data_IF_714956958895
#
_entry.id   IF_714956958895
#
_cell.length_a   1.000
_cell.length_b   1.000
_cell.length_c   1.000
_cell.angle_alpha   90.00
_cell.angle_beta   90.00
_cell.angle_gamma   90.00
#
_symmetry.space_group_name_H-M   'P 1'
#
loop_
_entity.id
_entity.type
_entity.pdbx_description
1 polymer ?
#
# COMPACT_ATOMS: atom_id res chain seq x y z
N UNK A 1 -14.92 -40.66 15.48
CA UNK A 1 -14.90 -39.42 14.40
C UNK A 1 -13.18 -38.84 13.98
N UNK A 2 -13.49 -38.95 13.13
CA UNK A 2 -12.28 -38.81 12.07
C UNK A 2 -12.32 -37.18 11.51
N UNK A 3 -12.09 -36.38 12.79
CA UNK A 3 -11.76 -34.69 12.07
C UNK A 3 -10.81 -34.90 11.18
N UNK A 4 -11.29 -34.12 9.54
CA UNK A 4 -10.78 -33.97 8.38
C UNK A 4 -10.48 -32.45 8.92
N UNK A 5 -9.25 -32.27 8.92
CA UNK A 5 -8.71 -30.69 9.05
C UNK A 5 -8.79 -30.58 7.35
N UNK A 6 -9.62 -29.17 7.35
CA UNK A 6 -9.56 -29.41 5.52
C UNK A 6 -8.24 -28.54 5.63
N UNK A 7 -7.28 -28.59 4.87
CA UNK A 7 -6.07 -27.44 4.67
C UNK A 7 -7.37 -26.14 4.68
N UNK A 8 -6.58 -25.08 5.23
CA UNK A 8 -7.27 -23.57 4.81
C UNK A 8 -6.37 -23.29 3.75
N UNK A 9 -7.13 -23.12 2.49
CA UNK A 9 -6.27 -22.45 1.58
C UNK A 9 -6.10 -21.12 1.86
N UNK A 10 -4.61 -21.27 2.02
CA UNK A 10 -4.13 -19.99 2.36
C UNK A 10 -4.23 -19.30 1.33
N UNK A 11 -4.79 -17.59 1.07
CA UNK A 11 -5.66 -17.21 -0.06
C UNK A 11 -4.05 -16.57 -0.83
N UNK A 12 -4.10 -17.39 -1.75
CA UNK A 12 -3.22 -17.26 -2.90
C UNK A 12 -4.24 -16.06 -3.52
N UNK A 13 -3.86 -14.92 -3.19
CA UNK A 13 -4.47 -13.91 -3.85
C UNK A 13 -4.00 -13.93 -5.02
N UNK A 14 -4.26 -14.42 -6.15
CA UNK A 14 -3.96 -13.65 -7.41
C UNK A 14 -3.94 -12.22 -7.44
N UNK A 15 -2.54 -11.63 -7.03
CA UNK A 15 -2.22 -10.52 -6.69
C UNK A 15 -1.99 -9.65 -7.85
N UNK A 16 -3.06 -8.42 -8.13
CA UNK A 16 -2.67 -7.81 -9.71
C UNK A 16 -1.46 -6.41 -9.91
N UNK A 17 -1.12 -6.68 -8.47
CA UNK A 17 0.17 -5.87 -8.51
C UNK A 17 -0.09 -4.86 -7.06
N UNK A 18 1.15 -4.01 -7.12
CA UNK A 18 1.34 -3.37 -6.02
C UNK A 18 0.96 -1.91 -6.05
N UNK A 19 0.48 -1.06 -5.66
CA UNK A 19 0.32 0.28 -5.52
C UNK A 19 1.11 1.28 -4.86
N UNK A 20 2.50 1.74 -4.76
CA UNK A 20 3.09 2.05 -3.92
C UNK A 20 2.93 3.63 -3.92
N UNK A 21 2.90 4.26 -2.58
CA UNK A 21 2.73 5.43 -1.81
C UNK A 21 4.04 6.05 -1.51
N UNK A 22 5.05 6.58 -2.33
CA UNK A 22 6.76 7.02 -2.07
C UNK A 22 6.47 8.39 -1.72
N UNK A 23 8.18 8.59 -1.20
CA UNK A 23 8.22 10.13 -1.35
C UNK A 23 8.42 10.67 0.54
N UNK A 24 8.37 11.37 0.59
CA UNK A 24 8.43 12.12 1.98
C UNK A 24 8.39 13.78 2.15
N UNK A 25 8.03 14.48 3.22
CA UNK A 25 7.20 15.67 3.25
C UNK A 25 7.89 17.07 2.79
N UNK A 26 9.72 16.48 2.28
CA UNK A 26 9.91 17.90 1.79
C UNK A 26 10.04 17.86 0.03
N UNK A 27 9.92 16.58 -0.77
CA UNK A 27 10.09 16.78 -1.95
C UNK A 27 8.47 16.24 -2.47
N UNK A 28 7.79 16.07 -1.72
CA UNK A 28 6.32 15.60 -1.47
C UNK A 28 6.12 13.75 -1.78
N UNK A 29 4.89 13.27 -2.26
CA UNK A 29 4.83 12.12 -2.04
C UNK A 29 4.22 11.70 -3.84
N UNK A 30 4.61 10.59 -4.36
CA UNK A 30 4.04 10.19 -5.75
C UNK A 30 3.46 8.78 -5.17
N UNK A 31 2.76 8.35 -6.54
CA UNK A 31 2.17 7.20 -6.51
C UNK A 31 2.13 6.53 -7.72
N UNK A 32 2.65 4.92 -7.91
CA UNK A 32 2.80 4.45 -9.16
C UNK A 32 2.39 3.08 -8.68
N UNK A 33 1.78 2.31 -9.67
CA UNK A 33 1.35 0.56 -9.64
C UNK A 33 2.54 0.35 -10.38
N UNK A 34 2.93 -1.09 -9.21
CA UNK A 34 3.73 -2.52 -9.59
C UNK A 34 2.78 -3.41 -10.20
N UNK A 35 3.49 -3.88 -11.32
CA UNK A 35 2.83 -5.12 -12.12
C UNK A 35 2.57 -6.38 -11.32
N UNK A 36 1.85 -7.64 -11.50
CA UNK A 36 2.15 -8.54 -10.35
C UNK A 36 3.07 -9.43 -10.75
N UNK A 37 4.00 -9.20 -11.55
CA UNK A 37 5.34 -9.77 -11.82
C UNK A 37 6.71 -8.87 -11.06
N UNK A 38 6.19 -7.50 -10.65
CA UNK A 38 7.48 -7.19 -10.05
C UNK A 38 8.45 -6.26 -11.61
N UNK A 39 7.83 -6.92 -12.41
CA UNK A 39 9.05 -6.44 -14.03
C UNK A 39 8.42 -5.15 -14.69
N UNK A 40 7.34 -4.13 -14.30
CA UNK A 40 6.79 -3.37 -14.98
C UNK A 40 6.38 -2.18 -13.66
N UNK A 41 6.37 -0.89 -14.34
CA UNK A 41 5.68 0.15 -13.44
C UNK A 41 4.87 1.26 -14.06
N UNK A 42 3.78 1.25 -13.81
CA UNK A 42 2.76 2.21 -14.58
C UNK A 42 3.31 3.58 -14.60
N UNK A 43 2.37 4.42 -14.89
CA UNK A 43 2.06 5.76 -14.66
C UNK A 43 2.96 6.54 -12.95
N UNK A 44 3.41 7.20 -13.14
CA UNK A 44 3.87 7.90 -11.89
C UNK A 44 2.78 9.48 -11.25
N UNK A 45 2.13 9.51 -10.81
CA UNK A 45 1.54 10.38 -10.29
C UNK A 45 2.00 10.97 -9.11
N UNK A 46 1.91 12.64 -9.22
CA UNK A 46 2.22 13.15 -8.22
C UNK A 46 3.20 14.60 -8.97
N UNK A 47 3.65 15.06 -8.05
CA UNK A 47 4.16 15.06 -6.50
C UNK A 47 2.75 15.65 -5.91
N UNK A 48 2.23 14.91 -4.88
CA UNK A 48 1.71 15.26 -4.07
C UNK A 48 2.04 15.74 -2.56
N UNK A 49 1.44 17.01 -2.63
CA UNK A 49 2.11 17.71 -0.69
C UNK A 49 1.48 16.99 0.47
N UNK A 50 0.54 16.45 0.12
CA UNK A 50 0.16 16.10 1.57
C UNK A 50 0.66 14.59 1.61
N UNK A 51 0.65 13.52 2.97
CA UNK A 51 0.57 12.27 2.71
C UNK A 51 -0.88 11.66 2.66
N UNK A 52 -1.73 12.37 3.05
CA UNK A 52 -3.54 11.79 3.01
C UNK A 52 -3.65 11.84 1.99
N UNK A 53 -3.56 13.22 1.16
CA UNK A 53 -3.57 13.44 -0.55
C UNK A 53 -3.42 11.87 -1.21
N UNK A 54 -1.93 11.80 -1.47
CA UNK A 54 -1.34 10.88 -1.59
C UNK A 54 -1.98 9.11 -1.23
N UNK A 55 -2.25 9.06 0.01
CA UNK A 55 -2.67 8.01 0.52
C UNK A 55 -4.25 7.72 -0.58
N UNK A 56 -5.16 8.90 -0.38
CA UNK A 56 -6.67 8.56 -1.16
C UNK A 56 -6.31 8.75 -2.36
N UNK A 57 -5.21 9.15 -3.29
CA UNK A 57 -5.10 8.67 -4.63
C UNK A 57 -5.09 7.17 -4.65
N UNK A 58 -3.86 6.46 -3.71
CA UNK A 58 -3.72 5.37 -4.20
C UNK A 58 -4.76 4.07 -3.63
N UNK A 59 -5.83 4.44 -3.01
CA UNK A 59 -6.81 3.83 -2.87
C UNK A 59 -8.13 3.90 -4.30
N UNK A 60 -7.83 5.61 -4.39
CA UNK A 60 -8.78 5.75 -5.97
C UNK A 60 -8.24 4.96 -6.83
N UNK A 61 -6.97 4.90 -7.17
CA UNK A 61 -6.63 4.15 -8.00
C UNK A 61 -6.71 3.09 -8.00
N UNK A 62 -6.26 2.19 -7.06
CA UNK A 62 -6.84 0.53 -7.11
C UNK A 62 -8.28 0.84 -6.80
N UNK A 63 -9.37 1.09 -6.88
CA UNK A 63 -10.78 0.84 -6.91
C UNK A 63 -10.99 1.40 -8.46
N UNK A 64 -10.59 2.59 -8.86
CA UNK A 64 -10.88 2.66 -10.43
C UNK A 64 -10.50 2.23 -11.39
N UNK A 65 -9.12 2.00 -11.37
CA UNK A 65 -8.42 1.36 -12.57
C UNK A 65 -8.38 -0.57 -12.51
N UNK A 66 -8.40 -0.33 -10.60
CA UNK A 66 -7.85 -2.29 -10.31
C UNK A 66 -8.68 -2.40 -9.80
N UNK A 67 -10.20 -2.12 -9.81
CA UNK A 67 -11.20 -3.03 -9.43
C UNK A 67 -10.75 -3.81 -7.49
N UNK A 68 -9.94 -2.89 -7.34
CA UNK A 68 -9.88 -2.79 -5.47
C UNK A 68 -8.57 -4.14 -5.48
N UNK A 69 -7.80 -4.79 -6.29
CA UNK A 69 -7.21 -6.08 -6.19
C UNK A 69 -5.94 -6.07 -5.96
N UNK A 70 -5.59 -4.55 -6.06
CA UNK A 70 -4.13 -4.58 -5.90
C UNK A 70 -3.42 -4.40 -4.52
N UNK A 71 -2.25 -5.11 -4.23
CA UNK A 71 -2.06 -4.58 -2.46
C UNK A 71 -1.52 -2.41 -2.88
N UNK A 72 -1.94 -2.30 -1.03
CA UNK A 72 -0.97 -0.83 -1.39
C UNK A 72 -0.01 -0.72 -0.23
N UNK A 73 1.11 -0.47 -0.75
CA UNK A 73 2.47 0.03 0.45
C UNK A 73 2.71 1.14 0.59
N UNK A 74 2.24 1.82 1.84
CA UNK A 74 2.38 3.48 2.13
C UNK A 74 3.71 3.05 2.97
N UNK A 75 4.50 4.03 2.27
CA UNK A 75 5.44 4.92 2.90
C UNK A 75 5.15 5.48 4.55
N UNK A 76 6.31 5.01 5.54
CA UNK A 76 6.18 5.71 6.53
C UNK A 76 6.21 7.31 6.67
N UNK A 77 6.51 8.21 5.87
CA UNK A 77 6.15 9.57 5.90
C UNK A 77 5.30 10.17 5.51
N UNK A 78 4.97 8.81 4.41
CA UNK A 78 3.34 9.51 3.90
C UNK A 78 2.33 8.87 5.48
N UNK A 79 2.46 8.25 5.89
CA UNK A 79 1.89 7.62 7.04
C UNK A 79 1.91 8.84 8.75
N UNK A 80 2.82 9.07 8.56
CA UNK A 80 3.74 10.09 9.83
C UNK A 80 2.39 11.51 9.25
N UNK A 81 2.94 11.60 8.14
CA UNK A 81 2.35 13.38 7.18
C UNK A 81 0.87 13.37 7.59
N UNK A 82 -0.01 11.73 7.20
CA UNK A 82 -1.17 11.78 6.96
C UNK A 82 -1.93 12.16 8.46
N UNK A 83 -1.41 11.72 9.19
CA UNK A 83 -1.79 11.33 11.33
C UNK A 83 -0.01 11.51 12.32
N UNK A 84 0.05 13.36 12.30
CA UNK A 84 0.97 13.77 13.29
C UNK A 84 1.09 13.29 14.37
N UNK A 85 -0.42 12.70 15.04
CA UNK A 85 -0.28 12.57 16.38
C UNK A 85 -0.77 11.09 16.71
N UNK A 86 -0.60 10.12 15.40
CA UNK A 86 -0.34 8.93 15.22
C UNK A 86 0.63 8.10 15.52
N UNK A 87 1.91 8.33 16.83
CA UNK A 87 2.68 7.63 16.84
C UNK A 87 2.80 6.16 16.39
N UNK A 88 3.60 5.86 15.68
CA UNK A 88 3.57 4.69 14.87
C UNK A 88 3.84 3.75 16.28
N UNK A 89 2.66 2.69 16.38
CA UNK A 89 2.60 1.58 17.68
C UNK A 89 4.31 0.76 17.22
N UNK A 90 5.40 1.08 17.94
CA UNK A 90 6.54 0.14 17.81
C UNK A 90 6.08 -0.79 19.28
N UNK A 91 5.66 -2.02 17.88
CA UNK A 91 5.52 -3.34 19.11
C UNK A 91 6.65 -3.87 20.11
N UNK A 92 6.37 -4.23 20.90
CA UNK A 92 7.56 -4.20 22.40
C UNK A 92 8.00 -5.19 21.75
N UNK A 93 9.73 -5.23 21.67
CA UNK A 93 10.81 -5.92 21.35
C UNK A 93 11.87 -6.07 20.60
N UNK A 94 11.51 -4.31 19.56
CA UNK A 94 12.52 -3.83 18.90
C UNK A 94 13.43 -3.22 19.90
N UNK A 95 14.69 -3.12 20.40
CA UNK A 95 15.85 -2.99 20.88
C UNK A 95 17.42 -3.55 20.15
#
# INVERSE_FOLDING_TARGET
MSGRILPMRTPHRDRHGTIHVQGDSVDGFTVSHESSSGSSWGELHGPFPLGQSAIAFAYGLNRDEHEGVCNISICDGAVRHASPDVGLVTLPGEF
#
